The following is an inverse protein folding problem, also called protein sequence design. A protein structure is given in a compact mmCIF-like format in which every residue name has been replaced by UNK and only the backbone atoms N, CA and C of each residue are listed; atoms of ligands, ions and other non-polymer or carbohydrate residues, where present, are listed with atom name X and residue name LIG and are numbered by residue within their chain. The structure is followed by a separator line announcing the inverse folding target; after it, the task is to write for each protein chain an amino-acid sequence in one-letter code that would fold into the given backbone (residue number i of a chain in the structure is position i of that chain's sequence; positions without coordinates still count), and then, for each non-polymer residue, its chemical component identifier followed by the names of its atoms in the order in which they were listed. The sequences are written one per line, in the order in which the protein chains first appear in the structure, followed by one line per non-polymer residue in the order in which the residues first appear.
data_IF_119908317796
#
_entry.id   IF_119908317796
#
_cell.length_a   1.000
_cell.length_b   1.000
_cell.length_c   1.000
_cell.angle_alpha   90.00
_cell.angle_beta   90.00
_cell.angle_gamma   90.00
#
_symmetry.space_group_name_H-M   'P 1'
#
loop_
_entity.id
_entity.type
_entity.pdbx_description
1 polymer ?
#
# COMPACT_ATOMS: atom_id res chain seq x y z
N UNK A 1 -25.69 -2.70 -11.49
CA UNK A 1 -27.36 -2.32 -11.15
C UNK A 1 -27.45 -0.73 -11.30
N UNK A 2 -26.56 -0.07 -11.26
CA UNK A 2 -25.85 1.39 -11.50
C UNK A 2 -25.81 1.77 -13.47
N UNK A 3 -26.70 1.22 -14.29
CA UNK A 3 -25.98 1.15 -15.44
C UNK A 3 -24.67 1.59 -16.13
N UNK A 4 -24.08 1.48 -15.48
CA UNK A 4 -22.11 0.96 -15.80
C UNK A 4 -22.12 -0.20 -16.81
N UNK A 5 -22.12 -0.12 -18.29
CA UNK A 5 -22.30 -1.17 -19.23
C UNK A 5 -20.52 -1.70 -19.35
N UNK A 6 -19.33 -0.42 -19.74
CA UNK A 6 -18.30 -0.95 -20.12
C UNK A 6 -17.54 -1.00 -18.86
N UNK A 7 -17.02 -1.72 -17.97
CA UNK A 7 -16.04 -2.38 -17.04
C UNK A 7 -14.89 -3.28 -17.00
N UNK A 8 -13.65 -2.71 -17.14
CA UNK A 8 -12.62 -3.41 -17.03
C UNK A 8 -12.38 -3.94 -15.28
N UNK A 9 -11.92 -4.76 -15.03
CA UNK A 9 -11.26 -5.50 -13.77
C UNK A 9 -10.37 -5.97 -13.74
N UNK A 10 -9.52 -5.64 -12.84
CA UNK A 10 -8.06 -6.03 -12.54
C UNK A 10 -7.59 -6.60 -11.79
N UNK A 11 -7.25 -8.04 -11.56
CA UNK A 11 -7.18 -9.06 -10.52
C UNK A 11 -5.77 -10.27 -10.75
N UNK A 12 -5.05 -9.94 -9.66
CA UNK A 12 -3.64 -11.07 -10.18
C UNK A 12 -4.20 -12.43 -9.66
N UNK A 13 -5.05 -12.74 -8.94
CA UNK A 13 -4.88 -13.81 -7.40
C UNK A 13 -6.35 -14.28 -8.04
N UNK A 14 -5.80 -15.59 -7.75
CA UNK A 14 -7.09 -16.98 -8.39
C UNK A 14 -7.86 -16.75 -6.98
N UNK A 15 -8.33 -17.92 -6.60
CA UNK A 15 -9.94 -17.89 -6.36
C UNK A 15 -9.21 -19.04 -4.93
N UNK A 16 -9.30 -18.86 -3.69
CA UNK A 16 -9.25 -19.75 -2.36
C UNK A 16 -10.13 -19.79 -1.57
N UNK A 17 -10.24 -21.27 -0.86
CA UNK A 17 -12.10 -21.14 -0.07
C UNK A 17 -12.01 -19.99 0.65
N UNK A 18 -10.85 -19.53 1.13
CA UNK A 18 -10.82 -18.94 2.21
C UNK A 18 -11.12 -17.55 1.93
N UNK A 19 -11.56 -17.28 0.51
CA UNK A 19 -12.63 -16.25 -0.21
C UNK A 19 -13.53 -16.02 0.17
N UNK A 20 -14.70 -17.50 0.08
CA UNK A 20 -16.08 -18.12 -0.29
C UNK A 20 -16.54 -17.03 0.71
N UNK A 21 -16.58 -16.97 2.26
CA UNK A 21 -17.50 -16.44 2.79
C UNK A 21 -17.18 -14.77 2.82
N UNK A 22 -17.17 -14.08 1.80
CA UNK A 22 -17.24 -12.57 1.48
C UNK A 22 -17.19 -12.37 0.00
N UNK A 23 -16.41 -12.92 -0.53
CA UNK A 23 -16.71 -12.72 -2.22
C UNK A 23 -17.67 -13.67 -2.88
N UNK A 24 -19.21 -13.31 -2.90
CA UNK A 24 -19.97 -14.04 -3.16
C UNK A 24 -19.88 -14.63 -4.56
N UNK A 25 -19.16 -13.89 -5.74
CA UNK A 25 -19.25 -13.90 -6.47
C UNK A 25 -18.48 -15.26 -6.94
N UNK A 26 -17.84 -16.22 -6.37
CA UNK A 26 -17.04 -17.23 -6.39
C UNK A 26 -18.17 -18.45 -5.86
N UNK A 27 -17.45 -19.61 -6.62
CA UNK A 27 -18.26 -21.08 -5.60
C UNK A 27 -17.19 -21.76 -5.64
N UNK A 28 -17.45 -22.58 -4.86
CA UNK A 28 -16.38 -24.01 -4.41
C UNK A 28 -16.00 -24.68 -5.77
N UNK A 29 -16.67 -24.61 -6.56
CA UNK A 29 -16.07 -24.84 -7.98
C UNK A 29 -15.30 -24.39 -8.59
N UNK A 30 -15.09 -22.99 -8.40
CA UNK A 30 -14.04 -21.99 -8.91
C UNK A 30 -12.87 -21.86 -8.48
N UNK A 31 -12.47 -22.42 -7.27
CA UNK A 31 -11.26 -22.18 -6.64
C UNK A 31 -10.02 -23.08 -7.47
N UNK A 32 -9.00 -22.08 -7.13
CA UNK A 32 -7.93 -22.48 -8.32
C UNK A 32 -7.69 -21.36 -9.71
N UNK A 33 -8.98 -21.03 -9.92
CA UNK A 33 -9.32 -20.05 -11.25
C UNK A 33 -8.67 -18.90 -10.52
N UNK A 34 -8.97 -17.78 -11.76
CA UNK A 34 -8.93 -16.61 -11.73
C UNK A 34 -10.18 -16.17 -11.54
N UNK A 35 -10.21 -14.71 -10.39
CA UNK A 35 -10.99 -14.03 -9.87
C UNK A 35 -11.51 -13.30 -10.67
N UNK A 36 -10.58 -12.31 -11.53
CA UNK A 36 -11.35 -11.29 -12.69
C UNK A 36 -12.07 -12.08 -13.59
N UNK A 37 -11.73 -13.19 -14.06
CA UNK A 37 -12.19 -14.25 -15.09
C UNK A 37 -13.86 -14.57 -14.25
N UNK A 38 -13.70 -14.94 -13.57
CA UNK A 38 -14.88 -15.79 -12.74
C UNK A 38 -15.45 -14.90 -12.36
N UNK A 39 -15.38 -13.56 -11.61
CA UNK A 39 -16.10 -12.30 -11.41
C UNK A 39 -16.72 -11.85 -12.67
N UNK A 40 -16.49 -11.79 -13.99
CA UNK A 40 -17.02 -11.23 -14.94
C UNK A 40 -17.74 -12.07 -15.52
N UNK A 41 -17.70 -13.12 -15.41
CA UNK A 41 -18.69 -14.43 -16.17
C UNK A 41 -19.95 -14.19 -15.40
N UNK A 42 -19.37 -14.38 -14.18
CA UNK A 42 -20.45 -14.70 -12.86
C UNK A 42 -21.67 -12.91 -13.27
N UNK A 43 -20.91 -11.95 -13.21
CA UNK A 43 -21.85 -11.03 -13.27
C UNK A 43 -22.39 -10.58 -14.45
N UNK A 44 -21.67 -10.22 -15.90
CA UNK A 44 -22.75 -10.36 -17.17
C UNK A 44 -23.60 -12.17 -17.35
N UNK A 45 -23.81 -12.65 -17.12
CA UNK A 45 -24.71 -14.16 -16.51
C UNK A 45 -25.63 -13.18 -15.88
N UNK A 46 -25.49 -12.54 -14.96
CA UNK A 46 -26.24 -11.80 -13.86
C UNK A 46 -26.92 -10.55 -14.31
N UNK A 47 -26.61 -9.47 -14.95
CA UNK A 47 -26.75 -8.33 -15.39
C UNK A 47 -26.60 -8.35 -16.94
N UNK A 48 -28.40 -8.08 -17.59
CA UNK A 48 -28.12 -7.92 -18.81
C UNK A 48 -27.44 -6.60 -19.69
N UNK A 49 -26.65 -7.10 -20.38
CA UNK A 49 -25.89 -5.62 -21.01
C UNK A 49 -24.76 -5.27 -20.44
N UNK A 50 -24.30 -5.54 -19.68
CA UNK A 50 -22.83 -5.29 -19.30
C UNK A 50 -22.58 -5.94 -19.85
N UNK A 51 -20.73 -5.61 -20.18
CA UNK A 51 -19.71 -5.77 -20.63
C UNK A 51 -18.50 -5.57 -19.93
N UNK A 52 -17.57 -7.21 -19.41
CA UNK A 52 -17.05 -6.77 -18.46
C UNK A 52 -15.52 -7.45 -18.86
N UNK A 53 -14.29 -6.93 -19.12
CA UNK A 53 -13.13 -7.44 -20.14
C UNK A 53 -11.80 -7.04 -18.50
N UNK A 54 -12.34 -8.77 -18.09
CA UNK A 54 -11.12 -8.80 -17.13
C UNK A 54 -10.00 -8.75 -17.31
N UNK A 55 -9.33 -8.99 -16.73
CA UNK A 55 -7.14 -9.04 -16.78
C UNK A 55 -6.41 -9.56 -15.75
N UNK A 56 -6.60 -11.03 -15.57
CA UNK A 56 -5.80 -11.86 -14.74
C UNK A 56 -4.18 -11.41 -14.54
N UNK A 57 -3.75 -9.74 -14.43
CA UNK A 57 -2.37 -9.23 -13.80
C UNK A 57 -2.58 -8.20 -13.04
N UNK A 58 -1.02 -7.59 -12.59
CA UNK A 58 -1.19 -6.84 -11.77
C UNK A 58 -1.36 -5.40 -12.13
N UNK A 59 -1.55 -4.51 -11.42
CA UNK A 59 -1.99 -3.27 -11.63
C UNK A 59 -0.13 -2.80 -12.50
N UNK A 60 0.40 -3.38 -11.83
CA UNK A 60 1.91 -2.59 -12.49
C UNK A 60 1.88 -2.83 -13.99
N UNK A 61 1.50 -3.99 -14.03
CA UNK A 61 1.81 -4.78 -15.52
C UNK A 61 1.47 -3.80 -16.83
N UNK A 62 0.91 -2.73 -16.77
CA UNK A 62 -0.12 -1.76 -17.65
C UNK A 62 0.68 -0.61 -17.87
N UNK A 63 0.99 0.09 -18.54
CA UNK A 63 1.37 1.15 -18.38
C UNK A 63 0.52 2.65 -18.57
N UNK A 64 0.93 3.49 -18.91
CA UNK A 64 -0.32 4.78 -18.57
C UNK A 64 -1.63 4.66 -19.73
N UNK A 65 -0.86 4.12 -21.19
CA UNK A 65 -1.58 4.49 -22.30
C UNK A 65 -3.08 3.84 -22.33
N UNK A 66 -2.86 2.31 -20.93
CA UNK A 66 -3.84 1.71 -20.39
C UNK A 66 -4.93 2.34 -19.79
N UNK A 67 -4.02 2.93 -18.59
CA UNK A 67 -4.70 3.55 -17.78
C UNK A 67 -6.14 5.37 -18.26
N UNK A 68 -5.30 5.88 -19.47
CA UNK A 68 -5.72 6.66 -20.14
C UNK A 68 -7.35 6.44 -20.55
N UNK A 69 -7.27 5.45 -21.20
CA UNK A 69 -8.42 5.22 -21.69
C UNK A 69 -9.98 5.17 -20.84
N UNK A 70 -9.78 5.22 -19.73
CA UNK A 70 -10.79 5.44 -18.40
C UNK A 70 -11.68 6.42 -18.41
N UNK A 71 -12.57 6.37 -17.85
CA UNK A 71 -13.32 7.71 -17.15
C UNK A 71 -12.75 8.14 -15.67
N UNK A 72 -13.08 7.00 -15.09
CA UNK A 72 -12.83 6.76 -13.79
C UNK A 72 -12.46 5.48 -13.45
N UNK A 73 -11.43 5.59 -11.92
CA UNK A 73 -11.00 4.24 -11.66
C UNK A 73 -11.46 4.04 -9.91
N UNK A 74 -11.68 3.06 -9.67
CA UNK A 74 -12.60 2.29 -8.60
C UNK A 74 -11.56 1.36 -8.29
N UNK A 75 -10.66 1.70 -6.31
CA UNK A 75 -9.95 0.46 -6.30
C UNK A 75 -10.26 -0.25 -4.98
N UNK A 76 -10.27 -1.16 -4.78
CA UNK A 76 -10.83 -2.17 -3.38
C UNK A 76 -9.22 -3.36 -3.63
N UNK A 77 -8.17 -2.38 -3.36
CA UNK A 77 -7.00 -2.96 -3.24
C UNK A 77 -7.07 -3.35 -1.61
N UNK A 78 -6.01 -4.61 -1.86
CA UNK A 78 -5.48 -4.96 -0.04
C UNK A 78 -4.22 -4.33 0.07
N UNK A 79 -3.11 -4.06 -0.57
CA UNK A 79 -1.98 -3.16 0.15
C UNK A 79 -1.79 -1.49 -0.05
N UNK A 80 -1.61 -1.09 0.93
CA UNK A 80 -0.59 0.39 0.61
C UNK A 80 0.21 0.25 -0.57
N UNK A 81 1.04 -0.29 -0.82
CA UNK A 81 2.13 -0.13 -2.18
C UNK A 81 1.10 -0.41 -3.45
N UNK A 82 -0.11 -1.06 -3.57
CA UNK A 82 -0.74 -0.93 -4.90
C UNK A 82 -1.50 0.58 -4.89
N UNK A 83 -1.97 0.58 -3.82
CA UNK A 83 -2.69 2.74 -3.87
C UNK A 83 -1.93 3.50 -4.19
N UNK A 84 -0.52 3.29 -3.31
CA UNK A 84 0.56 4.38 -3.80
C UNK A 84 0.64 4.21 -5.05
N UNK A 85 0.72 2.97 -5.84
CA UNK A 85 1.49 2.82 -7.51
C UNK A 85 -0.04 3.29 -8.25
N UNK A 86 -0.70 2.88 -8.26
CA UNK A 86 -1.97 4.05 -9.13
C UNK A 86 -2.09 5.13 -8.65
N UNK A 87 -2.10 5.20 -7.58
CA UNK A 87 -2.26 7.04 -7.34
C UNK A 87 -1.13 7.81 -7.91
N UNK A 88 -0.31 7.14 -7.86
CA UNK A 88 1.24 7.81 -8.93
C UNK A 88 0.75 8.20 -10.08
N UNK A 89 0.24 6.78 -10.62
CA UNK A 89 -0.17 6.75 -12.02
C UNK A 89 -1.06 7.61 -12.51
N UNK A 90 -1.75 7.68 -11.82
CA UNK A 90 -2.99 8.60 -12.11
C UNK A 90 -2.56 10.16 -11.75
N UNK A 91 -1.78 10.30 -10.79
CA UNK A 91 -1.34 11.83 -10.65
C UNK A 91 -0.35 12.10 -12.10
N UNK A 92 0.89 10.87 -12.48
CA UNK A 92 1.47 11.43 -13.63
C UNK A 92 0.27 11.80 -15.31
N UNK A 93 -0.96 11.25 -15.32
CA UNK A 93 -1.78 11.03 -16.28
C UNK A 93 -2.28 12.49 -16.24
N UNK A 94 -2.52 12.63 -15.17
CA UNK A 94 -3.12 14.20 -14.66
C UNK A 94 -2.02 15.05 -14.88
N UNK A 95 -1.25 14.87 -14.46
CA UNK A 95 -0.20 16.29 -14.67
C UNK A 95 0.17 16.52 -16.59
N UNK A 96 0.59 15.17 -17.02
CA UNK A 96 0.86 15.13 -18.53
C UNK A 96 -0.48 15.63 -19.39
N UNK A 97 -1.65 15.50 -18.41
CA UNK A 97 -3.06 15.78 -19.60
C UNK A 97 -3.14 17.55 -19.52
N UNK A 98 -3.37 18.14 -20.94
CA UNK A 98 -3.67 18.95 -21.20
C UNK A 98 -4.66 19.63 -20.86
N UNK A 99 -6.07 18.77 -21.11
CA UNK A 99 -7.51 18.97 -20.73
C UNK A 99 -7.77 18.39 -19.02
N UNK A 100 -9.25 18.74 -19.27
CA UNK A 100 -10.00 18.30 -17.62
C UNK A 100 -10.26 16.62 -18.02
N UNK A 101 -10.53 16.40 -19.55
CA UNK A 101 -11.06 14.90 -19.75
C UNK A 101 -9.64 13.67 -19.24
N UNK A 102 -8.14 14.41 -18.99
CA UNK A 102 -6.71 13.43 -18.98
C UNK A 102 -7.26 13.30 -17.12
N UNK A 103 -7.93 14.05 -17.02
CA UNK A 103 -8.20 13.77 -15.11
C UNK A 103 -8.78 12.81 -14.78
N UNK A 104 -8.41 11.56 -14.32
CA UNK A 104 -8.81 10.33 -14.06
C UNK A 104 -9.39 10.43 -12.82
N UNK A 105 -10.96 10.35 -12.22
CA UNK A 105 -10.81 10.42 -10.83
C UNK A 105 -10.86 8.85 -10.27
N UNK A 106 -10.13 8.94 -8.95
CA UNK A 106 -9.98 7.74 -8.15
C UNK A 106 -10.74 7.90 -7.09
N UNK A 107 -11.66 6.42 -6.81
CA UNK A 107 -12.41 6.36 -5.67
C UNK A 107 -11.53 4.89 -5.54
N UNK A 108 -10.91 4.86 -3.78
CA UNK A 108 -10.61 4.03 -2.84
C UNK A 108 -11.37 3.90 -1.84
N UNK A 109 -12.02 2.19 -1.87
CA UNK A 109 -12.16 1.79 -0.71
C UNK A 109 -11.25 0.49 -0.12
N UNK A 110 -11.12 0.72 1.32
CA UNK A 110 -10.76 0.27 2.38
C UNK A 110 -11.75 -0.33 3.33
N UNK A 111 -10.97 -1.74 3.49
CA UNK A 111 -11.51 -2.48 4.52
C UNK A 111 -10.95 -3.35 5.59
N UNK A 112 -11.09 -2.94 7.06
CA UNK A 112 -10.57 -4.18 7.66
C UNK A 112 -11.68 -4.24 9.30
N UNK A 113 -11.89 -5.43 9.59
CA UNK A 113 -12.84 -6.24 10.34
C UNK A 113 -14.02 -5.58 10.45
N UNK A 114 -14.62 -4.38 11.41
CA UNK A 114 -16.01 -3.76 11.42
C UNK A 114 -15.64 -2.07 10.84
N UNK A 115 -14.32 -1.75 10.02
CA UNK A 115 -13.75 -0.62 10.23
C UNK A 115 -13.65 -0.57 8.43
N UNK A 116 -13.72 0.72 8.11
CA UNK A 116 -13.50 0.64 6.44
C UNK A 116 -13.57 2.42 6.35
N UNK A 117 -13.22 2.74 5.09
CA UNK A 117 -12.92 3.96 4.52
C UNK A 117 -13.39 4.11 3.17
N UNK A 118 -14.09 5.47 2.73
CA UNK A 118 -14.12 5.50 1.07
C UNK A 118 -13.22 7.16 1.08
N UNK A 119 -12.73 6.84 -0.39
CA UNK A 119 -12.86 8.53 -0.38
C UNK A 119 -12.30 8.98 -2.16
N UNK A 120 -12.73 10.18 -2.47
CA UNK A 120 -12.65 10.14 -3.77
C UNK A 120 -11.03 11.02 -4.21
N UNK A 121 -10.51 10.96 -5.15
CA UNK A 121 -8.91 11.63 -5.36
C UNK A 121 -9.63 12.22 -6.99
N UNK A 122 -9.56 13.38 -6.86
CA UNK A 122 -8.94 13.62 -8.01
C UNK A 122 -7.44 14.28 -8.15
N UNK A 123 -6.97 13.76 -8.85
CA UNK A 123 -4.94 13.73 -8.66
C UNK A 123 -5.18 15.00 -9.26
N UNK A 124 -4.14 15.77 -8.64
CA UNK A 124 -3.76 17.14 -8.39
C UNK A 124 -4.36 18.05 -7.88
N UNK A 125 -5.12 17.66 -7.56
CA UNK A 125 -6.60 19.03 -7.41
C UNK A 125 -6.75 19.08 -6.13
N UNK A 126 -7.01 17.65 -5.52
CA UNK A 126 -7.63 16.97 -4.17
C UNK A 126 -6.19 16.41 -3.63
N UNK A 127 -6.72 15.98 -2.08
CA UNK A 127 -5.47 15.46 -1.74
C UNK A 127 -5.39 13.79 -2.14
N UNK A 128 -4.68 13.43 -2.41
CA UNK A 128 -3.81 12.21 -2.88
C UNK A 128 -4.02 10.96 -1.89
N UNK A 129 -3.76 9.66 -2.21
CA UNK A 129 -3.26 9.00 -1.61
C UNK A 129 -1.73 8.99 -0.34
N UNK A 130 -0.71 9.75 -1.61
CA UNK A 130 0.40 9.76 -0.45
C UNK A 130 0.20 11.35 0.34
N UNK A 131 -0.84 11.90 0.05
CA UNK A 131 -0.56 13.29 1.05
C UNK A 131 -1.67 12.80 2.76
N UNK A 132 -2.33 11.32 2.75
CA UNK A 132 -3.08 11.01 3.68
C UNK A 132 -2.41 9.79 4.39
N UNK A 133 -0.95 9.26 3.54
CA UNK A 133 -0.28 8.13 4.02
C UNK A 133 0.12 8.00 5.48
N UNK A 134 0.06 9.30 6.10
CA UNK A 134 0.33 9.40 7.84
C UNK A 134 -0.80 8.70 8.39
N UNK A 135 -1.99 8.98 8.23
CA UNK A 135 -3.27 8.74 8.01
C UNK A 135 -3.59 7.06 8.20
N UNK A 136 -2.66 6.06 7.61
CA UNK A 136 -2.33 4.92 7.63
C UNK A 136 -1.67 4.41 9.27
N UNK A 137 -2.06 3.85 9.98
CA UNK A 137 -1.33 3.69 11.53
C UNK A 137 -0.15 2.86 11.17
N UNK A 138 1.03 3.13 11.17
CA UNK A 138 2.51 2.27 10.89
C UNK A 138 2.53 1.10 11.68
N UNK A 139 2.39 -0.31 11.22
CA UNK A 139 2.31 -1.11 11.84
C UNK A 139 3.05 -1.43 12.95
N UNK A 140 2.76 -1.53 14.24
CA UNK A 140 3.68 -1.81 15.62
C UNK A 140 4.69 -2.38 15.00
N UNK A 141 6.15 -2.51 14.37
CA UNK A 141 7.05 -3.42 14.31
C UNK A 141 8.15 -3.63 15.59
N UNK A 142 7.01 -4.91 15.92
CA UNK A 142 8.02 -5.64 17.29
C UNK A 142 9.50 -5.66 17.20
N UNK A 143 10.28 -4.68 17.76
CA UNK A 143 11.83 -4.51 18.06
C UNK A 143 12.28 -6.10 18.51
N UNK A 144 13.05 -6.73 17.24
CA UNK A 144 13.78 -8.00 17.10
C UNK A 144 14.64 -8.50 18.44
N UNK A 145 15.17 -7.30 19.47
CA UNK A 145 15.26 -7.65 20.85
C UNK A 145 14.15 -8.21 21.47
N UNK A 146 13.22 -8.14 21.34
CA UNK A 146 12.23 -8.33 22.15
C UNK A 146 11.35 -9.69 21.29
N UNK A 147 11.72 -9.84 20.32
CA UNK A 147 11.55 -11.23 19.43
C UNK A 147 12.43 -12.14 19.80
N UNK A 148 13.37 -11.61 20.02
CA UNK A 148 14.71 -12.57 20.23
C UNK A 148 15.02 -13.42 21.53
N UNK A 149 14.64 -12.49 22.86
CA UNK A 149 15.31 -12.33 24.26
C UNK A 149 14.25 -12.31 25.01
N UNK A 150 13.25 -11.25 24.72
CA UNK A 150 11.85 -11.10 26.17
C UNK A 150 11.04 -11.49 25.48
N UNK A 151 9.96 -12.59 25.36
CA UNK A 151 9.00 -12.61 24.08
C UNK A 151 8.01 -12.16 25.14
N UNK A 152 6.41 -11.31 24.98
CA UNK A 152 5.49 -11.13 26.14
C UNK A 152 4.24 -11.48 25.83
N UNK A 153 3.83 -11.91 24.12
CA UNK A 153 2.82 -12.16 23.62
C UNK A 153 3.25 -13.28 22.79
N UNK A 154 2.03 -13.86 22.78
CA UNK A 154 2.15 -15.27 21.60
C UNK A 154 2.53 -15.11 20.56
N UNK A 155 1.82 -13.71 19.68
CA UNK A 155 2.44 -13.02 18.57
C UNK A 155 4.17 -13.07 18.55
N UNK A 156 4.84 -12.35 19.53
CA UNK A 156 6.27 -12.65 19.90
C UNK A 156 6.53 -13.74 19.28
N UNK A 157 6.15 -15.12 20.06
CA UNK A 157 6.64 -16.42 20.03
C UNK A 157 6.49 -17.02 18.51
N UNK A 158 5.97 -16.78 17.59
CA UNK A 158 4.84 -16.85 16.27
C UNK A 158 6.07 -16.36 15.56
N UNK A 159 6.30 -15.03 15.27
CA UNK A 159 7.68 -14.25 15.05
C UNK A 159 8.96 -14.62 14.91
N UNK A 160 9.05 -15.05 16.66
CA UNK A 160 10.09 -15.42 16.61
C UNK A 160 10.50 -16.92 15.83
N UNK A 161 9.50 -17.71 15.47
CA UNK A 161 9.53 -18.76 15.04
C UNK A 161 9.82 -18.42 13.50
N UNK A 162 9.33 -17.60 13.06
CA UNK A 162 8.86 -17.35 11.59
C UNK A 162 10.13 -16.81 10.90
N UNK A 163 10.50 -16.07 11.72
CA UNK A 163 11.88 -15.01 11.49
C UNK A 163 13.22 -15.26 11.84
N UNK A 164 13.36 -15.76 13.45
CA UNK A 164 14.28 -16.38 13.20
C UNK A 164 14.83 -17.62 13.33
N UNK A 165 13.91 -18.66 13.86
CA UNK A 165 13.94 -20.11 14.34
C UNK A 165 14.23 -20.43 12.53
N UNK A 166 13.02 -19.86 11.30
CA UNK A 166 13.46 -20.49 10.28
C UNK A 166 14.41 -20.23 9.69
N UNK A 167 14.72 -19.55 9.39
CA UNK A 167 16.56 -18.94 9.21
C UNK A 167 17.38 -19.43 9.60
N UNK A 168 17.75 -20.26 11.04
CA UNK A 168 18.61 -20.55 11.66
C UNK A 168 18.37 -22.12 11.83
N UNK A 169 16.86 -22.99 11.47
CA UNK A 169 16.97 -24.38 10.84
C UNK A 169 17.14 -24.94 9.61
N UNK A 170 16.37 -23.58 9.20
CA UNK A 170 15.83 -23.99 7.37
C UNK A 170 15.18 -25.21 7.10
N UNK A 171 13.91 -25.80 7.92
CA UNK A 171 13.58 -27.03 7.59
C UNK A 171 12.81 -27.32 5.96
N UNK A 172 12.57 -25.81 5.41
CA UNK A 172 12.52 -26.23 3.81
C UNK A 172 13.13 -25.38 3.12
N UNK A 173 13.06 -25.34 2.31
CA UNK A 173 13.82 -24.41 0.90
C UNK A 173 13.55 -23.24 1.02
N UNK A 174 12.49 -22.65 1.11
CA UNK A 174 11.25 -21.54 1.26
C UNK A 174 9.79 -21.51 1.56
N UNK A 175 9.80 -20.75 2.74
CA UNK A 175 8.34 -20.69 3.47
C UNK A 175 7.65 -20.43 2.71
N UNK A 176 7.25 -21.16 2.25
CA UNK A 176 5.15 -21.08 1.76
C UNK A 176 4.42 -21.21 3.14
N UNK A 177 3.52 -19.78 3.18
CA UNK A 177 2.96 -19.65 4.11
C UNK A 177 1.15 -20.43 4.11
N UNK A 178 1.00 -20.63 2.79
CA UNK A 178 -0.24 -21.41 2.39
C UNK A 178 -0.15 -23.40 2.53
N UNK A 179 0.92 -23.51 2.69
CA UNK A 179 1.39 -24.86 3.28
C UNK A 179 0.99 -25.04 4.30
N UNK A 180 0.09 -26.57 4.73
CA UNK A 180 -0.02 -26.97 6.24
C UNK A 180 1.37 -27.42 7.08
N UNK A 181 1.69 -28.04 6.19
CA UNK A 181 3.07 -28.42 6.95
C UNK A 181 4.14 -27.38 7.03
N UNK A 182 4.29 -26.50 6.73
CA UNK A 182 5.49 -25.09 6.99
C UNK A 182 4.42 -24.56 8.06
N UNK A 183 3.07 -24.09 8.18
CA UNK A 183 2.35 -23.60 8.77
C UNK A 183 2.40 -24.78 10.31
N UNK A 184 2.28 -25.33 10.31
CA UNK A 184 2.24 -26.62 11.09
C UNK A 184 3.56 -26.97 12.23
N UNK A 185 4.89 -26.77 11.49
CA UNK A 185 6.30 -26.40 11.90
C UNK A 185 6.64 -25.14 12.35
N UNK A 186 5.91 -24.04 12.03
CA UNK A 186 5.83 -22.65 12.69
C UNK A 186 5.11 -22.41 14.11
N UNK A 187 3.71 -23.39 13.88
CA UNK A 187 2.85 -23.38 14.68
C UNK A 187 3.89 -24.32 16.47
N UNK A 188 4.19 -25.64 15.72
CA UNK A 188 5.21 -26.01 16.85
C UNK A 188 6.37 -25.60 17.32
N UNK A 189 7.27 -24.80 16.52
CA UNK A 189 8.26 -24.02 17.25
C UNK A 189 7.78 -22.74 18.18
N UNK A 190 6.84 -22.09 17.68
CA UNK A 190 6.14 -20.96 18.47
C UNK A 190 5.59 -21.64 19.67
N UNK A 191 4.52 -23.35 19.62
CA UNK A 191 4.14 -23.58 21.25
C UNK A 191 5.71 -23.72 21.68
N UNK A 192 6.91 -23.99 22.06
CA UNK A 192 7.39 -24.82 21.99
C UNK A 192 8.36 -23.39 23.27
N UNK A 193 8.28 -22.09 22.26
CA UNK A 193 9.23 -21.12 22.79
C UNK A 193 8.08 -20.76 23.73
N UNK A 194 6.68 -20.42 23.36
CA UNK A 194 5.95 -20.14 24.46
C UNK A 194 5.90 -20.55 25.63
N UNK A 195 6.14 -22.05 25.91
CA UNK A 195 6.04 -22.85 26.69
C UNK A 195 7.62 -22.18 27.76
N UNK A 196 8.56 -22.01 27.24
CA UNK A 196 9.74 -21.65 27.93
C UNK A 196 9.59 -20.60 28.24
N UNK A 197 9.12 -19.65 28.30
CA UNK A 197 8.71 -18.24 28.59
C UNK A 197 7.08 -18.04 29.42
N UNK A 198 6.66 -19.23 29.59
CA UNK A 198 4.93 -19.29 30.17
C UNK A 198 4.13 -18.42 29.63
N UNK A 199 4.07 -18.09 28.09
CA UNK A 199 3.08 -17.63 27.57
C UNK A 199 2.08 -18.55 26.84
N UNK A 200 0.79 -18.11 27.99
CA UNK A 200 -0.55 -19.24 27.04
C UNK A 200 -0.91 -18.05 25.19
N UNK A 201 -1.65 -18.73 24.78
CA UNK A 201 -2.46 -18.53 23.78
C UNK A 201 -2.24 -18.86 22.74
N UNK A 202 -1.09 -19.34 22.43
CA UNK A 202 -0.57 -20.11 21.07
C UNK A 202 -1.26 -20.66 20.88
N UNK A 203 -1.80 -20.65 19.38
CA UNK A 203 -3.32 -21.55 18.87
C UNK A 203 -2.61 -21.56 17.33
N UNK A 204 -3.41 -22.45 16.90
CA UNK A 204 -2.37 -22.51 14.94
C UNK A 204 -3.38 -21.57 14.21
N UNK A 205 -4.72 -21.01 14.67
CA UNK A 205 -5.14 -19.80 13.73
C UNK A 205 -4.64 -18.68 14.07
N UNK A 206 -3.91 -18.59 15.31
CA UNK A 206 -3.31 -17.07 15.80
C UNK A 206 -1.77 -17.53 14.79
N UNK A 207 -1.11 -18.77 14.78
CA UNK A 207 0.37 -18.53 14.00
C UNK A 207 -0.36 -18.64 12.31
N UNK A 208 -1.19 -18.70 12.21
CA UNK A 208 -1.47 -18.47 11.02
C UNK A 208 -1.79 -16.71 10.54
N UNK A 209 -2.91 -16.77 11.36
CA UNK A 209 -3.29 -15.12 11.38
C UNK A 209 -2.03 -14.31 11.10
N UNK A 210 -1.07 -14.49 12.02
CA UNK A 210 0.30 -13.34 12.11
C UNK A 210 1.36 -13.49 11.13
N UNK A 211 1.62 -14.62 10.94
CA UNK A 211 2.29 -15.14 9.89
C UNK A 211 1.97 -14.43 8.23
N UNK A 212 0.57 -14.68 8.05
CA UNK A 212 -0.02 -14.33 6.84
C UNK A 212 -0.48 -12.87 7.49
N UNK A 213 -0.21 -11.76 8.18
CA UNK A 213 -0.37 -11.44 8.43
C UNK A 213 -2.49 -10.66 8.06
N UNK A 214 -3.25 -12.00 8.13
CA UNK A 214 -4.75 -11.64 8.51
C UNK A 214 -5.53 -10.69 8.60
N UNK A 215 -5.90 -9.50 7.97
CA UNK A 215 -7.11 -8.83 8.16
C UNK A 215 -8.26 -9.52 8.45
N UNK A 216 -8.95 -8.93 9.12
CA UNK A 216 -10.43 -9.84 9.19
C UNK A 216 -11.88 -8.97 8.44
N UNK A 217 -12.09 -10.02 7.82
CA UNK A 217 -13.28 -9.32 6.56
C UNK A 217 -14.04 -10.15 6.38
N UNK A 218 -15.40 -9.03 6.63
CA UNK A 218 -16.61 -9.46 6.64
C UNK A 218 -17.39 -8.89 6.00
N UNK A 219 -18.61 -10.02 5.42
CA UNK A 219 -19.35 -9.09 4.02
C UNK A 219 -19.63 -7.90 4.28
N UNK A 220 -20.06 -7.69 5.13
CA UNK A 220 -21.36 -6.36 5.54
C UNK A 220 -20.44 -4.91 5.28
N UNK A 221 -18.90 -5.18 6.32
CA UNK A 221 -17.95 -4.13 5.98
C UNK A 221 -17.92 -3.77 4.56
N UNK A 222 -17.32 -4.71 4.32
CA UNK A 222 -17.32 -4.84 2.08
C UNK A 222 -18.11 -4.29 1.08
N UNK A 223 -20.03 -4.46 1.84
CA UNK A 223 -20.89 -4.15 1.34
C UNK A 223 -21.33 -2.61 1.27
N UNK A 224 -21.06 -2.30 2.78
CA UNK A 224 -21.04 -0.79 2.62
C UNK A 224 -20.01 -0.12 2.17
N UNK A 225 -18.67 -0.34 2.23
CA UNK A 225 -17.65 0.40 1.34
C UNK A 225 -17.91 0.54 -0.18
N UNK A 226 -17.98 -0.70 -0.17
CA UNK A 226 -18.33 -1.24 -2.06
C UNK A 226 -19.40 -0.17 -2.81
N UNK A 227 -20.68 -0.12 -1.59
CA UNK A 227 -21.91 0.44 -1.88
C UNK A 227 -21.48 2.20 -1.33
N UNK A 228 -20.65 2.96 -0.95
CA UNK A 228 -19.98 3.71 -0.94
C UNK A 228 -19.60 4.42 -2.44
N UNK A 229 -18.42 3.45 -2.68
CA UNK A 229 -17.78 4.28 -3.88
C UNK A 229 -18.90 3.88 -5.27
N UNK A 230 -19.05 3.11 -5.16
CA UNK A 230 -20.19 2.59 -6.34
C UNK A 230 -21.18 4.03 -6.52
N UNK A 231 -21.53 4.53 -5.30
CA UNK A 231 -22.57 5.58 -5.39
C UNK A 231 -21.92 7.01 -5.58
N UNK A 232 -20.45 7.11 -5.19
CA UNK A 232 -19.65 8.53 -5.82
C UNK A 232 -19.01 8.12 -7.25
N UNK A 233 -18.87 6.74 -7.74
CA UNK A 233 -18.77 7.01 -8.71
C UNK A 233 -20.18 7.22 -9.77
N UNK A 234 -20.95 6.79 -9.44
CA UNK A 234 -22.54 7.10 -10.19
C UNK A 234 -22.24 8.88 -10.01
N UNK A 235 -22.37 9.37 -9.21
CA UNK A 235 -22.44 10.87 -8.97
C UNK A 235 -21.53 11.59 -10.00
N UNK A 236 -20.25 10.81 -9.99
CA UNK A 236 -19.13 11.46 -10.71
C UNK A 236 -19.75 11.71 -12.10
N UNK A 237 -20.06 10.34 -12.64
CA UNK A 237 -20.20 9.59 -14.42
C UNK A 237 -21.65 10.55 -14.66
N UNK A 238 -22.66 11.14 -13.57
CA UNK A 238 -23.82 11.69 -13.94
C UNK A 238 -24.19 12.98 -13.59
N UNK A 239 -23.41 13.52 -12.85
CA UNK A 239 -23.42 15.12 -12.11
C UNK A 239 -24.81 14.82 -11.29
N UNK A 240 -25.24 13.92 -11.13
CA UNK A 240 -26.86 14.00 -10.24
C UNK A 240 -26.29 14.86 -8.58
N UNK A 241 -25.90 14.44 -8.81
CA UNK A 241 -25.73 15.18 -7.31
C UNK A 241 -23.72 15.46 -7.12
N UNK A 242 -23.86 16.13 -5.39
CA UNK A 242 -22.13 16.59 -5.07
C UNK A 242 -21.34 14.97 -4.42
N UNK A 243 -20.59 14.61 -5.46
CA UNK A 243 -19.63 13.91 -4.74
C UNK A 243 -18.75 14.14 -3.33
N UNK A 244 -17.58 13.13 -3.24
CA UNK A 244 -16.81 13.51 -2.62
C UNK A 244 -15.84 13.80 -3.05
N UNK A 245 -14.74 14.67 -3.04
CA UNK A 245 -13.64 15.12 -4.08
C UNK A 245 -13.10 16.19 -3.06
N UNK A 246 -13.72 17.65 -3.24
CA UNK A 246 -13.23 18.71 -3.40
C UNK A 246 -13.86 19.43 -2.16
N UNK A 247 -15.38 19.18 -1.24
CA UNK A 247 -15.53 19.46 0.08
C UNK A 247 -15.27 18.88 1.35
N UNK A 248 -15.38 17.72 1.09
CA UNK A 248 -15.22 16.43 2.20
C UNK A 248 -14.61 15.45 0.49
N UNK A 249 -13.25 15.14 1.09
CA UNK A 249 -12.79 13.53 0.61
C UNK A 249 -13.04 12.24 0.83
N UNK A 250 -12.92 12.62 2.46
CA UNK A 250 -13.09 11.00 2.99
C UNK A 250 -14.24 10.68 3.87
N UNK A 251 -14.33 9.62 3.87
CA UNK A 251 -15.74 9.11 4.34
C UNK A 251 -15.13 7.75 5.02
N UNK A 252 -15.17 7.78 7.12
CA UNK A 252 -15.04 6.77 7.97
C UNK A 252 -16.24 6.09 7.94
N UNK A 253 -15.95 5.12 8.22
CA UNK A 253 -16.86 3.92 8.73
C UNK A 253 -16.64 2.74 9.80
N UNK A 254 -17.11 3.17 11.18
CA UNK A 254 -17.04 2.48 12.58
C UNK A 254 -18.28 1.24 12.70
N UNK A 255 -18.06 0.21 12.79
CA UNK A 255 -19.23 -0.70 12.93
C UNK A 255 -18.81 -1.78 14.28
N UNK A 256 -18.04 -1.41 15.13
CA UNK A 256 -17.39 -2.06 16.57
C UNK A 256 -18.44 -1.82 17.51
N UNK A 257 -18.92 -1.05 17.81
CA UNK A 257 -19.71 -1.08 18.96
C UNK A 257 -21.44 -0.44 18.69
N UNK A 258 -21.57 0.36 17.18
CA UNK A 258 -22.83 1.15 16.73
C UNK A 258 -22.45 1.10 15.12
N UNK A 259 -23.15 2.00 14.62
CA UNK A 259 -23.01 2.13 13.33
C UNK A 259 -22.89 4.10 13.29
N UNK A 260 -21.34 4.10 12.80
CA UNK A 260 -21.33 5.32 13.35
C UNK A 260 -20.06 5.65 12.04
N UNK A 261 -20.42 6.54 11.34
CA UNK A 261 -19.85 7.34 9.91
C UNK A 261 -19.25 8.36 10.33
N UNK A 262 -18.01 8.97 9.94
CA UNK A 262 -17.73 10.47 9.88
C UNK A 262 -17.19 10.90 8.64
N UNK A 263 -17.71 12.33 7.95
CA UNK A 263 -16.99 12.45 6.70
C UNK A 263 -16.66 13.96 6.59
N UNK A 264 -15.35 13.63 6.03
CA UNK A 264 -14.49 14.99 6.22
C UNK A 264 -13.49 15.32 4.82
N UNK A 265 -13.25 16.83 5.27
CA UNK A 265 -12.10 16.99 4.20
C UNK A 265 -10.65 16.91 4.85
N UNK A 266 -10.52 15.84 4.13
CA UNK A 266 -8.33 15.67 4.29
C UNK A 266 -7.39 16.64 3.11
N UNK A 267 -7.00 17.94 3.70
CA UNK A 267 -6.25 18.70 3.20
C UNK A 267 -5.06 18.49 2.36
N UNK A 268 -5.29 18.94 0.94
CA UNK A 268 -4.05 18.70 -0.42
C UNK A 268 -2.64 18.92 0.39
N UNK A 269 -1.72 18.66 0.58
CA UNK A 269 -0.42 19.02 0.64
C UNK A 269 0.48 19.77 -0.38
N UNK A 270 0.79 20.73 0.53
CA UNK A 270 1.30 21.61 -0.46
C UNK A 270 2.80 20.71 -1.31
N UNK A 271 3.36 20.34 0.09
CA UNK A 271 4.71 19.62 0.19
C UNK A 271 4.49 18.19 -0.40
N UNK A 272 3.47 17.60 -0.85
CA UNK A 272 2.98 16.30 -1.38
C UNK A 272 4.25 15.81 -2.41
N UNK A 273 4.95 14.67 -2.07
CA UNK A 273 6.29 14.38 -3.11
C UNK A 273 5.40 13.50 -4.55
N UNK A 274 3.99 13.65 -4.24
CA UNK A 274 3.77 13.17 -5.68
C UNK A 274 2.82 14.29 -6.37
N UNK A 275 1.99 14.35 -5.56
CA UNK A 275 0.87 16.16 -6.33
C UNK A 275 0.65 17.11 -5.69
N UNK A 276 2.10 17.25 -5.39
CA UNK A 276 2.38 18.82 -4.56
C UNK A 276 3.38 19.55 -5.39
N UNK A 277 3.57 20.97 -5.24
CA UNK A 277 4.40 21.54 -6.32
C UNK A 277 5.85 22.09 -5.75
N UNK A 278 5.43 21.69 -4.03
CA UNK A 278 6.94 22.06 -3.21
C UNK A 278 7.39 20.93 -3.30
N UNK A 279 8.83 20.90 -3.03
CA UNK A 279 10.11 19.91 -2.37
C UNK A 279 9.74 19.77 -0.75
N UNK A 280 9.51 18.95 -0.48
CA UNK A 280 9.19 18.29 0.45
C UNK A 280 10.67 18.02 1.66
N UNK A 281 10.77 19.07 3.26
CA UNK A 281 11.89 18.74 3.42
C UNK A 281 12.56 17.43 3.98
N UNK A 282 13.51 16.83 4.19
CA UNK A 282 14.20 16.17 4.79
C UNK A 282 15.09 16.20 6.06
N UNK A 283 14.27 16.51 6.90
CA UNK A 283 15.51 16.69 7.90
C UNK A 283 16.76 15.72 8.39
N UNK A 284 17.77 15.69 8.11
CA UNK A 284 19.43 15.35 8.11
C UNK A 284 20.17 15.82 9.06
N UNK A 285 20.88 14.96 9.70
CA UNK A 285 22.37 15.34 10.36
C UNK A 285 23.52 15.21 9.68
N UNK A 286 24.53 16.13 8.86
CA UNK A 286 24.82 16.47 8.12
C UNK A 286 26.70 15.06 8.34
N UNK A 287 26.62 14.93 9.90
CA UNK A 287 27.11 13.71 10.16
C UNK A 287 26.89 12.15 9.50
N UNK A 288 25.55 12.17 9.36
CA UNK A 288 25.16 10.86 8.73
C UNK A 288 25.85 10.54 7.64
N UNK A 289 25.26 8.69 7.58
CA UNK A 289 25.73 8.44 6.33
C UNK A 289 24.65 8.25 5.41
N UNK A 290 25.11 8.36 3.59
CA UNK A 290 23.71 8.38 2.80
C UNK A 290 23.11 7.19 2.94
N UNK A 291 23.52 6.17 3.30
CA UNK A 291 22.91 5.03 3.82
C UNK A 291 22.23 5.02 5.08
N UNK A 292 22.13 5.90 6.01
CA UNK A 292 21.42 6.23 6.97
C UNK A 292 20.32 6.87 6.66
N UNK A 293 20.59 7.76 5.23
CA UNK A 293 19.60 8.62 4.47
C UNK A 293 18.52 8.07 4.09
N UNK A 294 19.32 6.55 3.11
CA UNK A 294 18.43 5.92 2.16
C UNK A 294 17.27 4.83 3.19
N UNK A 295 18.06 4.18 4.15
CA UNK A 295 17.49 4.25 5.28
C UNK A 295 16.36 4.40 6.12
N UNK A 296 16.59 5.84 6.14
CA UNK A 296 15.48 6.61 6.81
C UNK A 296 14.27 6.98 6.35
N UNK A 297 14.08 6.78 4.78
CA UNK A 297 13.29 6.90 3.87
C UNK A 297 12.12 5.89 3.81
N UNK A 298 13.20 4.72 4.37
CA UNK A 298 11.82 3.41 4.16
C UNK A 298 11.51 3.33 5.49
N UNK A 299 11.58 3.99 6.49
CA UNK A 299 10.97 4.14 8.19
C UNK A 299 10.26 5.60 8.66
N UNK A 300 10.34 6.50 7.63
CA UNK A 300 9.54 7.82 7.38
C UNK A 300 7.95 6.73 6.94
N UNK A 301 6.88 7.38 8.04
CA UNK A 301 5.57 6.93 7.30
C UNK A 301 5.22 8.01 6.34
N UNK A 302 5.74 9.28 6.07
CA UNK A 302 5.25 9.75 4.99
C UNK A 302 5.75 9.58 3.75
N UNK A 303 6.98 8.49 3.62
CA UNK A 303 7.95 8.25 2.56
C UNK A 303 7.78 6.61 2.50
N UNK A 304 7.77 5.86 3.50
CA UNK A 304 7.69 4.39 3.42
C UNK A 304 8.37 3.94 2.15
N UNK A 305 9.48 4.21 1.37
CA UNK A 305 10.17 3.73 0.30
C UNK A 305 10.84 2.41 0.57
N UNK A 306 10.82 1.31 -0.15
CA UNK A 306 11.87 -0.01 0.27
C UNK A 306 13.04 0.02 -0.67
N UNK A 307 13.19 0.81 -1.91
CA UNK A 307 14.36 0.34 -2.82
C UNK A 307 14.71 1.82 -3.66
N UNK A 308 14.81 3.15 -2.46
CA UNK A 308 15.43 3.98 -3.18
C UNK A 308 16.47 4.69 -4.03
N UNK A 309 16.35 4.94 -4.90
CA UNK A 309 17.52 6.29 -5.36
C UNK A 309 17.79 6.93 -5.33
N UNK A 310 18.73 8.24 -5.16
CA UNK A 310 18.73 9.41 -4.88
C UNK A 310 19.82 9.87 -5.90
N UNK A 311 19.33 11.43 -6.43
CA UNK A 311 20.39 12.23 -7.48
C UNK A 311 20.06 13.35 -6.56
N UNK A 312 20.96 13.74 -6.19
CA UNK A 312 21.05 15.54 -6.43
C UNK A 312 21.31 15.96 -7.86
N UNK A 313 20.79 18.04 -7.75
CA UNK A 313 20.53 18.44 -8.87
C UNK A 313 22.00 18.03 -10.07
N UNK A 314 22.99 17.92 -9.62
CA UNK A 314 24.51 18.19 -10.40
C UNK A 314 25.25 16.47 -10.36
N UNK A 315 24.47 15.61 -9.20
CA UNK A 315 25.21 14.64 -8.93
C UNK A 315 24.00 13.00 -8.69
N UNK A 316 24.88 12.41 -9.42
CA UNK A 316 24.23 10.76 -9.21
C UNK A 316 24.48 10.62 -7.86
N UNK A 317 24.04 10.34 -6.49
CA UNK A 317 24.41 9.93 -5.43
C UNK A 317 24.05 8.24 -5.07
N UNK A 318 23.24 7.80 -5.22
CA UNK A 318 23.37 6.26 -5.64
C UNK A 318 22.04 6.10 -6.73
N UNK A 319 22.62 4.95 -7.49
CA UNK A 319 21.38 4.50 -7.90
C UNK A 319 21.67 2.90 -7.91
N UNK A 320 20.40 2.45 -7.77
CA UNK A 320 20.14 0.75 -7.61
C UNK A 320 20.33 0.00 -9.17
N UNK A 321 20.04 1.09 -9.91
CA UNK A 321 19.87 0.51 -11.47
C UNK A 321 19.92 1.59 -12.64
N UNK A 322 21.00 0.91 -13.64
CA UNK A 322 21.00 -0.17 -14.23
C UNK A 322 22.99 -0.54 -13.62
N UNK A 323 22.65 -1.93 -12.91
CA UNK A 323 24.26 -2.45 -12.15
C UNK A 323 25.52 -1.15 -12.77
N UNK A 324 25.53 -1.56 -13.65
CA UNK A 324 26.82 -0.26 -13.78
C UNK A 324 27.34 1.04 -12.89
N UNK A 325 25.91 1.84 -12.50
CA UNK A 325 25.53 2.98 -11.89
C UNK A 325 25.33 2.38 -10.39
N UNK A 326 25.18 1.26 -10.44
CA UNK A 326 24.76 1.08 -8.73
C UNK A 326 26.57 0.60 -8.01
N UNK A 327 27.32 -0.12 -8.91
CA UNK A 327 28.75 -0.62 -8.47
C UNK A 327 29.56 0.84 -8.54
N UNK A 328 29.60 1.87 -9.67
CA UNK A 328 30.01 3.32 -9.68
C UNK A 328 29.63 3.77 -8.25
N UNK A 329 28.43 3.73 -7.72
CA UNK A 329 27.92 4.78 -6.99
C UNK A 329 27.24 4.43 -5.33
N UNK A 330 28.08 2.62 -5.39
CA UNK A 330 28.17 2.57 -3.83
C UNK A 330 29.08 2.59 -3.08
N UNK A 331 30.00 3.14 -3.38
CA UNK A 331 30.83 3.43 -2.08
C UNK A 331 30.35 4.98 -1.96
N UNK A 332 29.36 5.76 -2.60
CA UNK A 332 28.68 7.07 -1.62
C UNK A 332 28.03 6.63 -0.67
N UNK A 333 27.54 5.35 -0.16
CA UNK A 333 26.88 4.95 0.47
C UNK A 333 27.32 4.71 2.12
N UNK A 334 28.65 4.98 2.19
CA UNK A 334 29.39 4.82 3.67
C UNK A 334 29.82 6.00 3.65
N UNK A 335 29.98 6.77 2.58
CA UNK A 335 30.10 8.42 3.30
C UNK A 335 29.19 9.15 3.97
N UNK A 336 29.60 10.28 4.62
CA UNK A 336 28.83 11.03 5.09
C UNK A 336 28.41 12.06 4.12
N UNK A 337 27.57 12.58 4.58
CA UNK A 337 26.22 13.83 3.61
C UNK A 337 26.77 14.49 3.75
N UNK A 338 27.86 15.32 4.95
CA UNK A 338 28.97 16.30 5.01
C UNK A 338 30.16 15.99 3.64
N UNK A 339 30.82 14.82 3.52
CA UNK A 339 31.81 14.08 2.90
C UNK A 339 31.10 14.27 1.20
N UNK A 340 30.09 13.86 0.93
CA UNK A 340 29.11 13.92 -0.57
C UNK A 340 29.07 15.45 -0.91
N UNK A 341 29.62 16.30 -0.24
CA UNK A 341 29.16 17.86 -0.45
C UNK A 341 27.75 18.20 -0.67
N UNK A 342 27.09 17.87 0.13
CA UNK A 342 25.61 18.37 0.14
C UNK A 342 25.36 19.58 1.04
N UNK A 343 24.60 20.51 0.68
CA UNK A 343 24.15 21.62 1.03
C UNK A 343 23.20 21.74 1.46
N UNK A 344 22.49 22.63 2.69
CA UNK A 344 21.28 23.13 3.48
C UNK A 344 20.50 23.52 2.17
N UNK A 345 19.01 23.20 2.26
CA UNK A 345 18.15 23.66 1.27
C UNK A 345 18.48 23.16 -0.08
N UNK A 346 19.72 22.06 -0.66
CA UNK A 346 19.99 21.46 -1.23
C UNK A 346 18.76 20.76 -1.97
N UNK A 347 18.33 20.64 -3.32
CA UNK A 347 16.81 19.77 -3.96
C UNK A 347 17.58 18.44 -3.98
N UNK A 348 17.10 17.39 -3.69
CA UNK A 348 17.30 15.81 -4.57
C UNK A 348 16.14 15.60 -4.63
N UNK A 349 16.03 14.43 -5.83
CA UNK A 349 14.94 13.92 -6.19
C UNK A 349 15.54 12.29 -5.65
N UNK A 350 14.03 11.83 -5.26
CA UNK A 350 14.49 10.54 -5.08
C UNK A 350 13.32 9.52 -6.23
N UNK A 351 13.90 8.43 -6.28
CA UNK A 351 13.09 7.39 -7.27
C UNK A 351 12.83 5.78 -6.62
N UNK A 352 11.87 5.41 -6.69
CA UNK A 352 12.16 4.10 -6.23
C UNK A 352 11.24 3.55 -7.41
N UNK A 353 11.78 2.33 -7.91
CA UNK A 353 11.20 1.16 -8.64
C UNK A 353 9.83 0.60 -8.38
N UNK A 354 9.17 0.84 -7.42
CA UNK A 354 7.68 0.17 -6.77
C UNK A 354 6.88 1.98 -6.99
N UNK A 355 7.27 2.48 -7.58
CA UNK A 355 6.20 3.82 -8.08
C UNK A 355 6.83 4.36 -9.05
N UNK A 356 5.93 4.86 -10.51
CA UNK A 356 5.95 5.18 -11.69
C UNK A 356 6.86 6.83 -11.32
N UNK A 357 7.08 7.88 -10.37
CA UNK A 357 7.30 8.97 -10.47
C UNK A 357 8.72 9.21 -9.50
N UNK A 358 9.11 10.51 -9.40
CA UNK A 358 9.93 11.21 -9.09
C UNK A 358 9.88 11.42 -7.82
N UNK A 359 10.19 11.66 -6.14
CA UNK A 359 10.03 12.21 -5.09
C UNK A 359 10.58 13.49 -5.48
N UNK A 360 10.02 14.73 -5.26
CA UNK A 360 11.17 15.78 -5.03
C UNK A 360 10.98 16.56 -3.08
N UNK A 361 12.52 16.70 -2.84
CA UNK A 361 13.12 16.56 -1.82
C UNK A 361 13.70 17.84 -1.41
N UNK A 362 13.73 18.68 -0.36
CA UNK A 362 14.80 19.43 -0.43
C UNK A 362 15.74 18.91 1.47
N UNK A 363 16.90 18.87 1.42
CA UNK A 363 17.74 18.93 2.33
C UNK A 363 17.80 19.86 3.31
N UNK A 364 17.65 19.67 4.55
CA UNK A 364 17.45 20.04 5.53
C UNK A 364 18.28 20.38 7.05
N UNK A 365 19.39 20.43 7.29
CA UNK A 365 20.25 20.14 8.03
C UNK A 365 19.90 20.42 9.37
N UNK A 366 19.50 19.79 10.43
CA UNK A 366 19.41 19.82 12.04
C UNK A 366 20.32 20.84 12.66
N UNK A 367 19.88 21.93 12.48
CA UNK A 367 20.94 23.59 13.44
C UNK A 367 21.20 22.34 14.99
N UNK A 368 22.16 21.83 15.41
CA UNK A 368 22.48 21.44 16.44
C UNK A 368 21.67 22.53 17.68
N UNK A 369 20.97 22.06 18.31
CA UNK A 369 20.11 22.81 19.46
C UNK A 369 21.41 23.32 20.54
N UNK A 370 21.66 24.19 20.19
CA UNK A 370 22.42 24.60 21.23
C UNK A 370 21.36 24.87 22.59
N UNK A 371 22.11 23.99 23.65
CA UNK A 371 21.54 24.33 24.95
C UNK A 371 22.01 22.76 25.70
#
# INVERSE_FOLDING_TARGET
MSHFRDIHVIDMDTIDISNLNRQFLFRSTDVGKYKAEVAAKFVEKRVRGVSITPHNSRIQDFDDSFYKQFQLVICGLDSIEARRWINAMLVNIADEAEDPDGIKPLIDGGTEGFKGQARVIFPSMTSCIECQLDMHAPRAAVPLCTIASIPRQPEHCIEWAHIIAWEKEKPFPTLDKDDPEHVTWLFQKALARAQEFDIPGVTYSLTQGTIKNIIPAIASTNAIIAAACCNEAFKIATTSAPCLGFENNYMMYSGNDSIYTYTFKHEKKDDCPVCGRQARPLDLDPGSTLQDLLDSLALRPEAQLKKPSIRAQDKTLYMRFPPSLEEQTRANLEKTIAELGLEDGQQVVVTDPAFPLEFNYFLKFKTGSQT
#
